data_IF_025608010063
#
_entry.id   IF_025608010063
#
_cell.length_a   1.000
_cell.length_b   1.000
_cell.length_c   1.000
_cell.angle_alpha   90.00
_cell.angle_beta   90.00
_cell.angle_gamma   90.00
#
_symmetry.space_group_name_H-M   'P 1'
#
loop_
_entity.id
_entity.type
_entity.pdbx_description
1 polymer ?
#
# COMPACT_ATOMS: atom_id res chain seq x y z
N UNK A 1 27.25 -6.57 -54.80
CA UNK A 1 26.52 -8.48 -54.32
C UNK A 1 26.37 -7.84 -53.58
N UNK A 2 24.98 -7.90 -53.41
CA UNK A 2 24.20 -7.82 -51.52
C UNK A 2 24.38 -9.22 -50.86
N UNK A 3 24.24 -8.74 -49.57
CA UNK A 3 24.30 -9.56 -48.52
C UNK A 3 23.76 -9.13 -47.29
N UNK A 4 22.47 -8.87 -47.15
CA UNK A 4 21.36 -9.78 -46.30
C UNK A 4 21.30 -9.68 -44.98
N UNK A 5 20.16 -8.69 -44.38
CA UNK A 5 19.76 -9.02 -43.00
C UNK A 5 20.18 -10.43 -42.44
N UNK A 6 20.60 -10.15 -40.71
CA UNK A 6 19.74 -11.00 -39.69
C UNK A 6 19.35 -10.27 -38.52
N UNK A 7 18.66 -10.11 -38.20
CA UNK A 7 18.24 -9.61 -37.24
C UNK A 7 17.62 -10.17 -36.16
N UNK A 8 18.42 -10.97 -35.45
CA UNK A 8 18.51 -11.58 -34.18
C UNK A 8 17.48 -10.67 -32.99
N UNK A 9 16.50 -10.93 -32.88
CA UNK A 9 15.36 -10.64 -31.87
C UNK A 9 15.34 -11.86 -30.76
N UNK A 10 15.87 -11.32 -29.90
CA UNK A 10 16.41 -11.97 -28.74
C UNK A 10 14.84 -11.77 -27.87
N UNK A 11 14.10 -12.98 -28.04
CA UNK A 11 12.72 -12.93 -27.11
C UNK A 11 12.84 -13.38 -25.90
N UNK A 12 13.93 -12.13 -24.93
CA UNK A 12 13.92 -12.82 -23.46
C UNK A 12 12.44 -13.35 -22.30
N UNK A 13 12.64 -14.27 -22.21
CA UNK A 13 11.86 -14.88 -21.65
C UNK A 13 11.52 -14.43 -20.39
N UNK A 14 10.83 -13.64 -19.87
CA UNK A 14 10.37 -13.10 -18.49
C UNK A 14 10.10 -13.98 -17.68
N UNK A 15 10.42 -15.12 -16.95
CA UNK A 15 9.43 -15.57 -15.85
C UNK A 15 9.38 -14.89 -15.00
N UNK A 16 7.94 -14.13 -15.25
CA UNK A 16 7.30 -13.96 -13.25
C UNK A 16 7.83 -14.53 -13.02
N UNK A 17 8.09 -15.43 -11.60
CA UNK A 17 8.03 -16.02 -10.14
C UNK A 17 6.57 -15.87 -9.94
N UNK A 18 5.49 -16.48 -10.22
CA UNK A 18 4.55 -16.03 -9.49
C UNK A 18 4.78 -16.60 -8.15
N UNK A 19 4.93 -16.00 -7.30
CA UNK A 19 5.23 -16.08 -5.93
C UNK A 19 3.49 -16.23 -5.31
N UNK A 20 3.62 -17.55 -5.34
CA UNK A 20 1.84 -18.47 -4.75
C UNK A 20 2.02 -17.68 -3.23
N UNK A 21 0.65 -16.98 -3.47
CA UNK A 21 0.07 -16.53 -2.04
C UNK A 21 0.57 -17.61 -1.40
N UNK A 22 0.80 -17.26 -0.15
CA UNK A 22 1.00 -18.67 0.88
C UNK A 22 -0.44 -17.78 1.09
N UNK A 23 -1.09 -18.99 1.15
CA UNK A 23 -2.59 -19.23 2.13
C UNK A 23 -2.10 -18.54 3.77
N UNK A 24 -2.88 -17.62 3.99
CA UNK A 24 -2.72 -17.33 5.19
C UNK A 24 -2.24 -15.36 5.90
N UNK A 25 -2.29 -15.05 6.77
CA UNK A 25 -2.11 -13.59 6.89
C UNK A 25 -0.70 -13.66 6.71
N UNK A 26 -0.26 -12.26 6.69
CA UNK A 26 1.14 -11.53 6.48
C UNK A 26 0.85 -9.92 6.73
N UNK A 27 2.35 -9.62 7.38
CA UNK A 27 2.30 -8.65 7.66
C UNK A 27 3.69 -7.84 6.51
N UNK A 28 3.11 -7.36 6.01
CA UNK A 28 4.02 -6.21 4.72
C UNK A 28 3.88 -4.79 4.99
N UNK A 29 5.14 -4.97 5.83
CA UNK A 29 5.95 -2.98 5.96
C UNK A 29 6.76 -2.32 5.04
N UNK A 30 5.94 -1.18 4.95
CA UNK A 30 6.66 -0.35 3.91
C UNK A 30 7.82 0.75 5.25
N UNK A 31 8.71 0.55 5.26
CA UNK A 31 9.48 1.19 6.00
C UNK A 31 9.41 2.52 6.24
N UNK A 32 8.47 3.24 7.15
CA UNK A 32 8.37 4.60 7.33
C UNK A 32 7.57 5.35 6.56
N UNK A 33 6.59 4.11 6.19
CA UNK A 33 5.02 4.87 5.57
C UNK A 33 3.76 4.35 5.74
N UNK A 34 4.13 2.54 5.57
CA UNK A 34 2.41 1.81 5.92
C UNK A 34 2.81 0.58 6.35
N UNK A 35 1.96 -0.15 6.95
CA UNK A 35 2.06 -1.82 7.30
C UNK A 35 0.60 -2.21 6.24
N UNK A 36 0.94 -3.13 5.94
CA UNK A 36 -0.36 -3.73 5.00
C UNK A 36 -0.54 -5.22 5.65
N UNK A 37 -2.12 -5.50 6.46
CA UNK A 37 -1.87 -7.01 6.31
C UNK A 37 -2.79 -7.12 5.31
N UNK A 38 -2.17 -8.60 5.31
CA UNK A 38 -2.85 -9.89 3.41
C UNK A 38 -3.06 -10.74 4.26
N UNK A 39 -4.03 -10.81 3.33
CA UNK A 39 -4.06 -12.67 2.96
C UNK A 39 -4.43 -12.97 1.34
N UNK A 40 -3.75 -14.08 1.40
CA UNK A 40 -3.30 -14.71 0.24
C UNK A 40 -2.89 -13.86 -0.82
N UNK A 41 -1.93 -12.67 -0.18
CA UNK A 41 -1.28 -11.82 -1.20
C UNK A 41 -2.17 -10.62 -1.34
N UNK A 42 -3.29 -10.51 -1.22
CA UNK A 42 -3.86 -9.13 -1.17
C UNK A 42 -4.42 -8.25 0.12
N UNK A 43 -4.58 -6.98 0.11
CA UNK A 43 -4.13 -5.86 1.27
C UNK A 43 -5.77 -6.65 1.92
N UNK A 44 -6.06 -6.32 2.56
CA UNK A 44 -7.36 -6.11 3.89
C UNK A 44 -6.82 -5.07 4.28
N UNK A 45 -6.23 -4.49 5.34
CA UNK A 45 -6.30 -3.32 6.35
C UNK A 45 -4.53 -3.09 6.11
N UNK A 46 -4.58 -1.30 5.77
CA UNK A 46 -3.06 -0.85 5.63
C UNK A 46 -3.04 0.11 7.31
N UNK A 47 -2.09 -0.19 7.91
CA UNK A 47 -2.37 1.16 9.13
C UNK A 47 -0.74 2.14 8.55
N UNK A 48 -1.50 2.84 7.68
CA UNK A 48 -0.66 4.48 7.36
C UNK A 48 -0.22 5.45 9.03
N UNK A 49 0.88 4.96 9.04
CA UNK A 49 2.20 5.63 9.91
C UNK A 49 3.65 6.62 9.74
N UNK A 50 2.98 6.87 8.26
CA UNK A 50 3.84 8.11 7.77
C UNK A 50 3.83 9.46 8.52
N UNK A 51 5.12 9.71 9.08
CA UNK A 51 5.15 11.19 9.20
C UNK A 51 5.74 11.97 8.47
N UNK A 52 5.44 13.30 8.00
CA UNK A 52 6.36 13.90 6.67
C UNK A 52 5.86 15.61 7.31
N UNK A 53 6.67 16.23 8.39
CA UNK A 53 6.78 17.09 8.59
C UNK A 53 7.09 18.62 7.65
N UNK A 54 7.63 18.08 6.43
CA UNK A 54 8.32 19.04 5.45
C UNK A 54 7.66 20.51 4.97
N UNK A 55 6.51 19.88 4.84
CA UNK A 55 5.14 20.90 4.42
C UNK A 55 3.87 20.92 5.64
N UNK A 56 3.11 22.05 5.26
CA UNK A 56 1.46 21.78 5.95
C UNK A 56 1.04 21.21 5.72
N UNK A 57 1.02 21.05 4.29
CA UNK A 57 0.39 20.05 3.21
C UNK A 57 0.47 18.42 4.01
N UNK A 58 1.84 18.12 3.46
CA UNK A 58 2.18 16.58 4.15
C UNK A 58 2.02 16.51 5.56
N UNK A 59 2.21 17.58 6.47
CA UNK A 59 2.26 17.37 8.04
C UNK A 59 0.46 17.51 7.87
N UNK A 60 -0.25 17.53 7.40
CA UNK A 60 -1.77 17.60 7.47
C UNK A 60 -2.24 16.32 6.79
N UNK A 61 -1.39 15.46 6.46
CA UNK A 61 -1.75 14.41 5.60
C UNK A 61 -1.54 13.12 6.08
N UNK A 62 -0.12 13.66 7.37
CA UNK A 62 0.42 12.33 8.02
C UNK A 62 0.56 12.39 9.34
N UNK A 63 0.05 13.17 10.18
CA UNK A 63 -0.06 14.08 11.70
C UNK A 63 -0.44 13.10 12.36
N UNK A 64 -1.42 12.30 11.80
CA UNK A 64 -2.23 11.46 12.67
C UNK A 64 -2.09 10.01 12.17
N UNK A 65 -1.96 8.46 12.57
CA UNK A 65 -2.18 7.38 12.10
C UNK A 65 -3.90 7.03 11.91
N UNK A 66 -3.79 6.44 10.81
CA UNK A 66 -5.18 5.50 10.84
C UNK A 66 -4.96 4.36 10.39
N UNK A 67 -5.90 3.86 9.71
CA UNK A 67 -6.19 2.42 9.27
C UNK A 67 -7.54 2.79 7.82
N UNK A 68 -7.17 1.95 6.88
CA UNK A 68 -7.65 1.84 4.93
C UNK A 68 -7.72 0.46 5.47
N UNK A 69 -9.05 0.37 5.11
CA UNK A 69 -9.94 -1.16 4.39
C UNK A 69 -10.09 -1.45 3.32
N UNK A 70 -9.56 -2.21 2.42
CA UNK A 70 -9.71 -2.81 1.11
C UNK A 70 -11.04 -3.46 1.17
N UNK A 71 -11.70 -3.39 -0.45
CA UNK A 71 -12.41 -4.50 -0.06
C UNK A 71 -12.13 -5.97 -0.88
N UNK A 72 -12.86 -6.99 -0.97
CA UNK A 72 -12.49 -7.75 -0.51
C UNK A 72 -11.70 -8.22 -1.74
N UNK A 73 -11.88 -8.09 -2.69
CA UNK A 73 -11.01 -7.95 -4.02
C UNK A 73 -9.28 -7.46 -3.65
N UNK A 74 -9.26 -6.75 -2.64
CA UNK A 74 -8.23 -6.20 -2.60
C UNK A 74 -7.80 -4.89 -3.00
N UNK A 75 -8.35 -4.28 -4.37
CA UNK A 75 -7.85 -3.74 -5.09
C UNK A 75 -8.63 -2.39 -4.96
N UNK A 76 -10.00 -1.97 -4.18
CA UNK A 76 -10.81 -0.76 -3.90
C UNK A 76 -10.32 -0.26 -2.45
N UNK A 77 -9.83 0.93 -2.16
CA UNK A 77 -10.44 1.35 -0.56
C UNK A 77 -11.51 1.66 -0.67
N UNK A 78 -12.11 0.80 0.54
CA UNK A 78 -13.65 1.36 1.39
C UNK A 78 -13.53 2.71 2.25
N UNK A 79 -12.47 2.92 2.90
CA UNK A 79 -12.13 4.13 3.38
C UNK A 79 -11.30 5.36 2.85
N UNK A 80 -11.75 6.37 3.06
CA UNK A 80 -11.03 7.64 2.51
C UNK A 80 -9.87 7.66 3.40
N UNK A 81 -8.90 8.58 1.99
CA UNK A 81 -7.48 8.68 2.61
C UNK A 81 -7.48 10.52 3.29
N UNK A 82 -6.13 11.31 2.87
CA UNK A 82 -6.24 12.60 2.96
C UNK A 82 -7.28 13.15 1.99
N UNK A 83 -7.67 14.51 2.11
CA UNK A 83 -8.03 15.52 1.11
C UNK A 83 -9.56 15.68 1.56
N UNK A 84 -10.80 16.24 0.24
CA UNK A 84 -11.86 16.28 0.80
C UNK A 84 -12.34 16.98 1.83
N UNK A 85 -13.74 16.93 1.43
CA UNK A 85 -14.28 18.31 2.13
C UNK A 85 -13.98 18.37 4.09
N UNK A 86 -14.13 16.89 4.59
CA UNK A 86 -14.50 16.65 5.68
C UNK A 86 -13.00 15.70 5.15
N UNK A 87 -11.80 16.49 6.18
CA UNK A 87 -9.94 16.27 5.91
C UNK A 87 -9.70 16.11 7.22
N UNK A 88 -10.39 15.99 7.83
CA UNK A 88 -10.62 14.62 9.57
C UNK A 88 -11.13 13.23 9.47
N UNK A 89 -11.98 13.22 8.86
CA UNK A 89 -13.10 11.68 8.06
C UNK A 89 -12.06 10.47 7.64
N UNK A 90 -11.08 10.70 7.77
CA UNK A 90 -10.15 9.70 7.23
C UNK A 90 -9.80 8.30 7.92
N UNK A 91 -9.99 7.67 7.14
CA UNK A 91 -9.59 6.09 7.67
C UNK A 91 -10.55 5.76 8.92
N UNK A 92 -9.76 4.80 9.84
CA UNK A 92 -10.68 4.02 11.14
C UNK A 92 -9.43 4.46 12.12
N UNK A 93 -10.08 5.47 12.88
CA UNK A 93 -8.94 5.87 14.17
C UNK A 93 -9.00 4.78 14.90
N UNK A 94 -7.79 4.53 15.60
CA UNK A 94 -7.10 3.44 16.77
C UNK A 94 -7.56 5.08 17.93
N UNK A 95 -8.54 4.47 19.54
CA UNK A 95 -7.95 5.78 20.16
C UNK A 95 -8.33 4.36 21.53
N UNK A 96 -7.59 5.25 22.24
CA UNK A 96 -7.75 4.36 23.69
C UNK A 96 -8.41 6.02 25.02
N UNK A 97 -9.51 5.04 25.30
CA UNK A 97 -10.53 6.14 26.34
C UNK A 97 -9.07 5.83 28.13
N UNK A 98 -8.31 4.73 28.57
CA UNK A 98 -6.99 4.70 28.95
C UNK A 98 -5.69 4.53 28.78
N UNK A 99 -4.62 5.07 29.12
CA UNK A 99 -3.10 4.75 28.85
C UNK A 99 -2.56 4.54 30.48
N UNK A 100 -2.49 3.60 30.67
CA UNK A 100 -1.43 3.32 31.85
C UNK A 100 0.12 3.30 31.38
N UNK A 101 1.43 3.02 31.79
CA UNK A 101 2.34 2.88 31.36
C UNK A 101 2.65 1.28 32.27
#
# INVERSE_FOLDING_TARGET
>A
MKLRYWLCLALSLVVVASAGAAEGYAFADTAGKHLDVTFGGKPLVRFMYAYDPSTKESLHDTYKPYLHVFAPDGDQLITKGPGGQFTHHRGIFIGWNKITF
#
